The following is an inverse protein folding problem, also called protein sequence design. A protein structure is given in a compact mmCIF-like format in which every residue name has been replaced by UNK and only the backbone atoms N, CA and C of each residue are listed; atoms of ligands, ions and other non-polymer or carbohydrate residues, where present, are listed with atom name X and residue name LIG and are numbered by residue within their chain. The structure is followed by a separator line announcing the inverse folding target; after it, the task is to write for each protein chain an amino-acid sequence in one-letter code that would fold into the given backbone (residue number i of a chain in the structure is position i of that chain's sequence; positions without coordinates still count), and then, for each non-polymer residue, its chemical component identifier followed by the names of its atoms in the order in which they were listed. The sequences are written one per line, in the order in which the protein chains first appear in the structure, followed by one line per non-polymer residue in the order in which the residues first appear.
data_IF_161269042700
#
_entry.id   IF_161269042700
#
_cell.length_a   1.000
_cell.length_b   1.000
_cell.length_c   1.000
_cell.angle_alpha   90.00
_cell.angle_beta   90.00
_cell.angle_gamma   90.00
#
_symmetry.space_group_name_H-M   'P 1'
#
loop_
_entity.id
_entity.type
_entity.pdbx_description
1 polymer ?
#
# COMPACT_ATOMS: atom_id res chain seq x y z
N UNK A 1 66.89 -65.32 -30.09
CA UNK A 1 66.86 -65.79 -31.40
C UNK A 1 65.96 -65.39 -32.56
N UNK A 2 66.74 -64.70 -33.35
CA UNK A 2 65.99 -64.80 -35.20
C UNK A 2 64.79 -64.56 -35.31
N UNK A 3 64.47 -63.82 -36.26
CA UNK A 3 64.80 -62.62 -37.00
C UNK A 3 63.79 -62.68 -38.86
N UNK A 4 63.17 -62.11 -39.17
CA UNK A 4 63.32 -61.39 -40.10
C UNK A 4 62.10 -61.01 -40.72
N UNK A 5 62.11 -60.10 -41.39
CA UNK A 5 61.49 -58.88 -42.32
C UNK A 5 61.35 -60.16 -44.01
N UNK A 6 61.08 -59.43 -44.88
CA UNK A 6 59.90 -58.66 -45.05
C UNK A 6 59.42 -59.12 -46.73
N UNK A 7 58.88 -58.64 -47.54
CA UNK A 7 58.38 -56.79 -48.06
C UNK A 7 57.07 -56.68 -48.28
N UNK A 8 56.46 -55.06 -48.52
CA UNK A 8 56.15 -54.55 -49.94
C UNK A 8 54.85 -55.31 -50.45
N UNK A 9 53.56 -54.46 -50.84
CA UNK A 9 53.29 -53.88 -51.65
C UNK A 9 52.50 -52.80 -51.44
N UNK A 10 52.66 -51.31 -51.54
CA UNK A 10 52.09 -50.24 -52.16
C UNK A 10 51.19 -50.24 -53.08
N UNK A 11 49.53 -50.28 -52.98
CA UNK A 11 48.35 -50.34 -53.65
C UNK A 11 47.22 -50.76 -53.38
N UNK A 12 46.48 -49.62 -52.75
CA UNK A 12 45.55 -49.84 -52.51
C UNK A 12 44.61 -49.22 -51.28
N UNK A 13 45.32 -47.89 -51.02
CA UNK A 13 45.07 -46.99 -49.94
C UNK A 13 44.50 -45.49 -50.20
N UNK A 14 43.36 -45.66 -51.34
CA UNK A 14 43.15 -44.32 -52.20
C UNK A 14 41.28 -44.51 -52.24
N UNK A 15 40.74 -45.21 -51.64
CA UNK A 15 39.09 -45.17 -51.69
C UNK A 15 38.79 -45.29 -49.98
N UNK A 16 39.78 -45.20 -48.83
CA UNK A 16 39.01 -45.42 -47.46
C UNK A 16 38.73 -43.75 -47.04
N UNK A 17 39.21 -42.58 -47.31
CA UNK A 17 39.29 -41.86 -46.63
C UNK A 17 38.28 -40.38 -46.54
N UNK A 18 36.99 -41.23 -47.50
CA UNK A 18 36.20 -40.20 -47.81
C UNK A 18 34.96 -40.27 -47.12
N UNK A 19 34.63 -41.57 -46.51
CA UNK A 19 33.64 -41.85 -45.84
C UNK A 19 33.54 -41.42 -44.03
N UNK A 20 34.76 -41.19 -43.67
CA UNK A 20 34.85 -40.77 -42.57
C UNK A 20 34.84 -39.34 -42.26
N UNK A 21 34.54 -38.16 -42.81
CA UNK A 21 34.43 -37.13 -42.54
C UNK A 21 32.61 -36.55 -42.65
N UNK A 22 31.99 -37.59 -42.60
CA UNK A 22 30.29 -37.34 -42.92
C UNK A 22 29.55 -37.89 -41.19
N UNK A 23 30.20 -37.88 -40.57
CA UNK A 23 29.41 -38.41 -39.09
C UNK A 23 30.14 -37.12 -37.88
N UNK A 24 30.85 -36.18 -38.09
CA UNK A 24 31.37 -35.35 -36.53
C UNK A 24 29.74 -34.13 -37.02
N UNK A 25 28.49 -34.80 -36.81
CA UNK A 25 27.66 -33.89 -37.02
C UNK A 25 27.34 -33.63 -35.53
N UNK A 26 27.90 -32.46 -35.18
CA UNK A 26 27.82 -31.62 -34.17
C UNK A 26 27.00 -32.12 -33.04
N UNK A 27 27.16 -32.53 -32.02
CA UNK A 27 26.19 -32.40 -30.78
C UNK A 27 26.38 -31.22 -30.02
N UNK A 28 26.04 -30.22 -30.70
CA UNK A 28 26.09 -29.13 -29.94
C UNK A 28 25.09 -27.93 -30.29
N UNK A 29 24.70 -28.12 -30.72
CA UNK A 29 22.90 -27.03 -31.27
C UNK A 29 21.97 -27.99 -30.15
N UNK A 30 22.50 -28.05 -28.80
CA UNK A 30 21.49 -27.87 -27.80
C UNK A 30 20.95 -26.29 -28.49
N UNK A 31 19.61 -26.06 -28.82
CA UNK A 31 18.52 -25.04 -28.91
C UNK A 31 18.86 -25.05 -27.78
N UNK A 32 19.31 -23.24 -27.46
CA UNK A 32 19.57 -22.83 -26.43
C UNK A 32 17.53 -22.42 -26.56
N UNK A 33 17.41 -23.45 -25.86
CA UNK A 33 15.37 -23.13 -25.09
C UNK A 33 15.33 -21.48 -25.42
N UNK A 34 14.43 -20.57 -26.84
CA UNK A 34 14.63 -18.99 -26.42
C UNK A 34 14.01 -19.02 -24.87
N UNK A 35 14.72 -18.23 -24.60
CA UNK A 35 14.23 -17.59 -23.00
C UNK A 35 13.33 -17.30 -23.08
N UNK A 36 12.44 -17.82 -22.58
CA UNK A 36 10.88 -18.14 -22.44
C UNK A 36 10.53 -16.70 -22.27
N UNK A 37 10.38 -15.73 -23.02
CA UNK A 37 9.55 -14.50 -22.46
C UNK A 37 8.43 -14.49 -21.60
N UNK A 38 8.07 -15.85 -21.13
CA UNK A 38 7.03 -16.01 -20.13
C UNK A 38 7.33 -15.69 -18.71
N UNK A 39 7.91 -14.80 -18.19
CA UNK A 39 8.85 -14.30 -16.86
C UNK A 39 8.07 -12.91 -17.13
N UNK A 40 7.32 -13.12 -15.61
CA UNK A 40 6.84 -11.69 -15.10
C UNK A 40 7.63 -11.48 -14.00
N UNK A 41 8.62 -9.87 -14.17
CA UNK A 41 8.78 -9.40 -12.68
C UNK A 41 7.99 -8.42 -12.14
N UNK A 42 7.80 -8.64 -11.24
CA UNK A 42 7.32 -7.94 -10.09
C UNK A 42 7.56 -7.29 -8.66
N UNK A 43 7.58 -6.25 -9.08
CA UNK A 43 8.02 -5.21 -8.17
C UNK A 43 6.74 -4.95 -6.79
N UNK A 44 7.35 -5.19 -5.21
CA UNK A 44 5.84 -5.12 -3.94
C UNK A 44 6.62 -3.99 -3.73
N UNK A 45 6.03 -3.05 -3.17
CA UNK A 45 6.49 -2.01 -2.37
C UNK A 45 5.82 -1.88 -0.86
N UNK A 46 5.92 -2.60 0.44
CA UNK A 46 5.42 -2.13 1.46
C UNK A 46 5.31 -1.48 1.92
N UNK A 47 3.89 -1.01 2.89
CA UNK A 47 3.21 -0.37 2.99
C UNK A 47 4.00 0.58 4.33
N UNK A 48 4.34 -0.97 5.12
CA UNK A 48 5.18 0.06 6.70
C UNK A 48 6.88 -0.86 6.25
N UNK A 49 7.32 0.29 7.33
CA UNK A 49 8.70 0.38 7.15
C UNK A 49 9.27 -1.08 8.41
N UNK A 50 8.26 -1.43 9.61
CA UNK A 50 8.89 -2.29 10.20
C UNK A 50 8.29 -3.62 9.77
N UNK A 51 7.68 -3.95 8.95
CA UNK A 51 7.44 -5.03 8.13
C UNK A 51 9.02 -5.87 7.37
N UNK A 52 9.54 -4.92 7.35
CA UNK A 52 10.94 -5.13 6.16
C UNK A 52 11.81 -5.79 7.37
N UNK A 53 11.67 -5.59 8.33
CA UNK A 53 12.93 -6.45 9.64
C UNK A 53 12.44 -7.63 9.90
N UNK A 54 11.22 -8.17 9.89
CA UNK A 54 10.63 -9.36 10.13
C UNK A 54 10.68 -10.25 8.99
N UNK A 55 9.89 -10.13 7.65
CA UNK A 55 10.19 -10.80 6.47
C UNK A 55 9.38 -10.10 5.50
N UNK A 56 10.50 -10.57 4.11
CA UNK A 56 10.01 -10.09 2.99
C UNK A 56 8.88 -10.70 2.10
N UNK A 57 9.28 -11.87 2.99
CA UNK A 57 7.84 -13.03 2.39
C UNK A 57 6.58 -12.38 2.84
N UNK A 58 6.82 -12.46 4.45
CA UNK A 58 4.94 -11.72 4.43
C UNK A 58 4.33 -10.83 4.37
N UNK A 59 5.15 -9.95 2.98
CA UNK A 59 4.13 -9.09 2.53
C UNK A 59 3.49 -9.57 1.54
N UNK A 60 4.84 -10.80 0.63
CA UNK A 60 3.94 -11.56 -0.09
C UNK A 60 2.90 -12.66 0.09
N UNK A 61 2.40 -12.77 0.69
CA UNK A 61 1.39 -13.33 1.62
C UNK A 61 0.04 -13.04 1.19
N UNK A 62 -0.44 -11.74 1.04
CA UNK A 62 -1.56 -11.34 0.49
C UNK A 62 -1.43 -11.50 -0.76
N UNK A 63 -0.34 -11.29 -1.26
CA UNK A 63 -0.28 -11.59 -3.26
C UNK A 63 -0.31 -13.03 -3.44
N UNK A 64 -0.01 -14.34 -2.55
CA UNK A 64 0.55 -14.96 -2.81
C UNK A 64 -0.40 -16.20 -3.61
N UNK A 65 -1.67 -15.99 -2.72
CA UNK A 65 -2.81 -16.96 -3.35
C UNK A 65 -3.02 -16.16 -4.99
N UNK A 66 -3.24 -15.00 -5.14
CA UNK A 66 -3.57 -14.83 -6.12
C UNK A 66 -2.86 -14.79 -7.25
N UNK A 67 -1.18 -14.84 -6.79
CA UNK A 67 -0.04 -15.49 -7.45
C UNK A 67 -0.69 -16.98 -8.01
N UNK A 68 -0.79 -18.07 -7.29
CA UNK A 68 -0.67 -18.69 -7.41
C UNK A 68 -2.49 -19.12 -8.14
N UNK A 69 -3.38 -18.59 -7.71
CA UNK A 69 -4.32 -18.59 -8.66
C UNK A 69 -3.79 -18.49 -10.13
N UNK A 70 -3.30 -17.42 -10.31
CA UNK A 70 -3.27 -16.88 -11.94
C UNK A 70 -2.17 -17.91 -12.11
N UNK A 71 -0.95 -18.11 -11.35
CA UNK A 71 -0.44 -19.49 -12.02
C UNK A 71 -0.79 -20.60 -12.72
N UNK A 72 -1.75 -20.88 -12.17
CA UNK A 72 -2.58 -22.42 -12.63
C UNK A 72 -3.40 -22.14 -13.47
N UNK A 73 -3.60 -20.71 -13.75
CA UNK A 73 -4.72 -20.70 -15.32
C UNK A 73 -3.35 -20.38 -16.44
N UNK A 74 -2.06 -20.22 -15.93
CA UNK A 74 -1.69 -19.73 -16.76
C UNK A 74 0.10 -20.96 -16.26
N UNK A 75 0.18 -21.95 -16.94
CA UNK A 75 1.10 -22.75 -16.23
C UNK A 75 2.29 -22.83 -16.59
N UNK A 76 2.60 -22.10 -17.96
CA UNK A 76 3.92 -21.27 -18.70
C UNK A 76 4.29 -20.26 -18.19
N UNK A 77 3.88 -19.24 -17.22
CA UNK A 77 3.92 -17.76 -16.61
C UNK A 77 4.97 -18.38 -15.60
N UNK A 78 6.36 -17.85 -15.24
CA UNK A 78 7.11 -17.67 -14.43
C UNK A 78 6.76 -16.42 -13.31
N UNK A 79 6.31 -15.97 -12.42
CA UNK A 79 6.32 -15.01 -11.36
C UNK A 79 7.64 -14.98 -10.92
N UNK A 80 8.54 -13.90 -11.09
CA UNK A 80 9.36 -13.20 -10.34
C UNK A 80 8.43 -12.61 -9.22
N UNK A 81 9.54 -12.42 -8.01
CA UNK A 81 8.71 -11.38 -6.52
C UNK A 81 10.03 -10.58 -6.81
N UNK A 82 10.23 -9.16 -6.57
CA UNK A 82 11.48 -8.43 -5.66
C UNK A 82 10.48 -7.46 -4.84
N UNK A 83 11.07 -7.34 -2.99
CA UNK A 83 10.29 -6.26 -2.57
C UNK A 83 11.17 -5.35 -2.39
N UNK A 84 10.69 -4.08 -2.39
CA UNK A 84 11.88 -2.90 -2.69
C UNK A 84 11.32 -1.70 -1.69
N UNK A 85 11.60 -1.67 -0.97
CA UNK A 85 11.69 -0.32 0.14
C UNK A 85 11.20 1.30 -0.67
N UNK A 86 10.38 1.80 -0.35
CA UNK A 86 9.63 3.10 -0.80
C UNK A 86 10.24 3.82 -1.46
N UNK A 87 11.38 4.36 -0.04
CA UNK A 87 12.49 5.71 -0.46
C UNK A 87 13.32 5.33 -1.47
N UNK A 88 13.53 3.78 -1.54
CA UNK A 88 14.19 3.26 -2.67
C UNK A 88 13.89 3.00 -4.11
N UNK A 89 12.78 2.78 -4.36
CA UNK A 89 11.79 2.35 -5.66
C UNK A 89 12.31 3.45 -6.81
N UNK A 90 12.45 4.99 -6.42
CA UNK A 90 12.67 5.43 -7.37
C UNK A 90 14.12 5.79 -8.22
N UNK A 91 15.28 5.64 -7.30
CA UNK A 91 16.39 5.34 -7.82
C UNK A 91 16.62 4.33 -8.24
N UNK A 92 15.59 2.91 -8.07
CA UNK A 92 15.96 2.28 -8.47
C UNK A 92 15.81 1.44 -9.29
N UNK A 93 14.35 2.33 -9.99
CA UNK A 93 13.81 2.51 -11.40
C UNK A 93 15.02 3.05 -12.22
N UNK A 94 15.28 4.28 -12.23
CA UNK A 94 16.58 4.52 -12.77
C UNK A 94 17.46 3.90 -13.34
N UNK A 95 17.79 3.51 -12.20
CA UNK A 95 19.09 2.60 -12.61
C UNK A 95 18.59 1.56 -13.36
N UNK A 96 17.61 0.55 -13.41
CA UNK A 96 17.13 -0.42 -14.19
C UNK A 96 16.82 -0.10 -15.21
N UNK A 97 15.69 1.24 -15.53
CA UNK A 97 15.51 1.69 -17.07
C UNK A 97 16.86 1.97 -17.77
N UNK A 98 18.08 2.51 -17.14
CA UNK A 98 19.40 2.62 -17.91
C UNK A 98 19.95 1.57 -18.68
N UNK A 99 19.57 0.22 -18.39
CA UNK A 99 19.87 -0.88 -18.88
C UNK A 99 18.45 -1.80 -19.06
N UNK A 100 17.81 -1.11 -19.79
CA UNK A 100 16.55 -2.02 -20.04
C UNK A 100 15.61 -3.28 -19.20
N UNK A 101 15.91 -2.86 -17.38
CA UNK A 101 15.87 -4.39 -17.07
C UNK A 101 15.07 -4.11 -16.03
N UNK A 102 13.57 -2.80 -16.25
CA UNK A 102 12.77 -2.29 -15.45
C UNK A 102 11.95 -4.00 -15.12
N UNK A 103 10.82 -3.40 -13.81
CA UNK A 103 10.10 -5.01 -13.63
C UNK A 103 8.83 -4.27 -14.69
N UNK A 104 8.03 -5.60 -14.95
CA UNK A 104 6.75 -5.71 -15.78
C UNK A 104 5.46 -4.98 -14.78
N UNK A 105 5.38 -5.00 -13.85
CA UNK A 105 4.51 -4.53 -12.79
C UNK A 105 5.18 -3.99 -11.29
N UNK A 106 4.13 -3.09 -10.78
CA UNK A 106 4.62 -2.97 -9.20
C UNK A 106 3.39 -2.61 -8.85
N UNK A 107 3.12 -3.34 -7.25
CA UNK A 107 1.99 -3.20 -6.38
C UNK A 107 2.97 -2.15 -5.72
N UNK A 108 1.91 -0.30 -5.54
CA UNK A 108 2.74 0.18 -5.14
C UNK A 108 1.63 1.45 -4.38
N UNK A 109 1.53 2.02 -3.53
CA UNK A 109 0.58 3.15 -2.95
C UNK A 109 0.13 4.02 -3.93
N UNK A 110 -0.84 4.11 -4.35
CA UNK A 110 -1.34 5.35 -4.73
C UNK A 110 -1.10 6.73 -5.20
N UNK A 111 -0.17 7.48 -3.89
CA UNK A 111 0.61 8.76 -4.37
C UNK A 111 2.09 8.41 -4.99
N UNK A 112 2.33 7.21 -4.61
CA UNK A 112 3.70 6.56 -5.09
C UNK A 112 3.64 6.48 -6.49
N UNK A 113 2.52 5.72 -6.85
CA UNK A 113 1.89 5.76 -8.31
C UNK A 113 1.80 6.54 -8.94
N UNK A 114 1.57 7.80 -8.70
CA UNK A 114 1.24 9.38 -9.20
C UNK A 114 2.32 10.00 -9.17
N UNK A 115 3.90 9.65 -8.56
CA UNK A 115 4.74 10.13 -8.25
C UNK A 115 5.80 9.43 -9.69
N UNK A 116 5.71 8.33 -10.04
CA UNK A 116 6.76 7.44 -10.48
C UNK A 116 6.04 7.76 -12.38
N UNK A 117 4.82 8.23 -12.44
CA UNK A 117 4.06 8.40 -13.21
C UNK A 117 4.99 10.17 -13.90
N UNK A 118 4.62 10.77 -12.82
CA UNK A 118 5.20 12.32 -13.15
C UNK A 118 6.47 12.39 -13.57
N UNK A 119 7.38 11.17 -13.22
CA UNK A 119 8.96 11.17 -13.54
C UNK A 119 8.70 10.09 -14.78
N UNK A 120 8.02 9.79 -15.36
CA UNK A 120 8.04 8.95 -16.57
C UNK A 120 8.61 7.49 -16.01
N UNK A 121 8.79 7.04 -14.92
CA UNK A 121 8.93 5.58 -14.48
C UNK A 121 8.77 4.11 -14.47
N UNK A 122 7.38 4.57 -14.87
CA UNK A 122 6.28 3.73 -15.25
C UNK A 122 5.04 4.67 -16.19
N UNK A 123 4.73 3.51 -17.08
CA UNK A 123 3.70 3.52 -17.91
C UNK A 123 2.36 4.16 -17.54
N UNK A 124 1.39 5.18 -18.18
CA UNK A 124 0.20 5.06 -17.89
C UNK A 124 -0.58 3.50 -18.37
N UNK A 125 -1.49 3.86 -17.44
CA UNK A 125 -2.50 2.14 -18.04
C UNK A 125 -3.20 2.51 -19.27
N UNK A 126 -3.06 1.62 -20.25
CA UNK A 126 -3.55 1.60 -21.67
C UNK A 126 -5.37 1.69 -21.59
N UNK A 127 -5.49 2.96 -22.67
CA UNK A 127 -7.04 2.78 -22.94
C UNK A 127 -7.70 1.91 -23.75
N UNK A 128 -7.06 0.71 -23.93
CA UNK A 128 -7.98 -0.29 -24.54
C UNK A 128 -9.07 -0.51 -24.38
N UNK A 129 -9.94 -1.95 -25.45
CA UNK A 129 -10.81 -2.56 -25.09
C UNK A 129 -10.61 -3.41 -23.80
N UNK A 130 -9.29 -3.61 -23.48
CA UNK A 130 -8.94 -5.20 -22.65
C UNK A 130 -9.43 -4.90 -21.51
N UNK A 131 -8.87 -3.46 -20.90
CA UNK A 131 -9.16 -2.98 -20.12
C UNK A 131 -10.16 -2.19 -19.79
N UNK A 132 -11.02 -1.77 -20.17
CA UNK A 132 -12.48 -1.13 -20.23
C UNK A 132 -13.35 -1.35 -19.11
N UNK A 133 -13.67 -2.65 -19.18
CA UNK A 133 -14.30 -3.66 -18.46
C UNK A 133 -14.20 -3.57 -16.97
N UNK A 134 -12.63 -3.75 -17.19
CA UNK A 134 -12.03 -3.52 -15.41
C UNK A 134 -12.13 -2.48 -15.23
N UNK A 135 -12.10 -0.99 -15.40
CA UNK A 135 -11.82 0.41 -15.24
C UNK A 135 -13.24 0.53 -15.19
N UNK A 136 -14.44 -0.02 -15.51
CA UNK A 136 -15.50 -0.17 -15.35
C UNK A 136 -16.41 -0.13 -13.70
N UNK A 137 -15.09 -2.00 -13.59
CA UNK A 137 -15.65 -2.39 -12.63
C UNK A 137 -15.15 -1.22 -11.07
N UNK A 138 -14.21 -0.94 -11.52
CA UNK A 138 -13.68 -0.29 -9.88
C UNK A 138 -14.61 1.02 -9.49
N UNK A 139 -14.60 1.65 -8.76
CA UNK A 139 -15.13 2.66 -8.06
C UNK A 139 -14.49 3.73 -8.82
N UNK A 140 -15.67 4.59 -9.63
CA UNK A 140 -14.98 6.11 -9.19
C UNK A 140 -13.79 6.69 -8.42
N UNK A 141 -13.96 7.13 -7.50
CA UNK A 141 -13.75 7.80 -6.38
C UNK A 141 -11.93 7.05 -6.27
N UNK A 142 -12.05 5.97 -6.70
CA UNK A 142 -10.01 4.79 -6.51
C UNK A 142 -9.49 5.57 -7.57
N UNK A 143 -10.40 5.21 -8.85
CA UNK A 143 -10.04 5.62 -9.57
C UNK A 143 -9.05 7.36 -9.81
N UNK A 144 -9.93 8.11 -9.28
CA UNK A 144 -9.65 9.70 -8.79
C UNK A 144 -8.65 9.12 -8.34
N UNK A 145 -7.69 8.80 -7.05
CA UNK A 145 -7.19 8.69 -6.08
C UNK A 145 -5.82 8.35 -7.10
N UNK A 146 -6.06 7.74 -8.29
CA UNK A 146 -4.56 7.50 -9.32
C UNK A 146 -4.50 8.32 -10.58
N UNK A 147 -5.43 9.43 -10.72
CA UNK A 147 -5.57 9.68 -11.61
C UNK A 147 -4.79 11.35 -12.22
N UNK A 148 -4.07 11.61 -13.05
CA UNK A 148 -2.73 12.43 -12.87
C UNK A 148 -2.66 13.19 -14.55
N UNK A 149 -3.10 14.30 -14.71
CA UNK A 149 -3.31 14.88 -15.61
C UNK A 149 -4.39 14.03 -16.89
N UNK A 150 -5.45 13.75 -16.38
CA UNK A 150 -6.24 12.27 -17.29
C UNK A 150 -5.63 11.41 -17.42
N UNK A 151 -4.54 11.22 -16.99
CA UNK A 151 -4.31 9.39 -17.02
C UNK A 151 -3.91 8.61 -15.61
N UNK A 152 -4.63 7.74 -16.29
CA UNK A 152 -4.66 6.80 -14.69
C UNK A 152 -2.49 6.22 -14.47
N UNK A 153 -2.24 6.18 -13.45
CA UNK A 153 -0.81 5.49 -12.97
C UNK A 153 -1.15 4.38 -12.58
N UNK A 154 -1.99 3.71 -12.15
CA UNK A 154 -2.18 2.26 -12.59
C UNK A 154 -3.67 2.18 -12.23
N UNK A 155 -4.17 1.03 -11.65
CA UNK A 155 -5.15 0.23 -11.56
C UNK A 155 -5.28 -0.33 -9.51
N UNK A 156 -6.13 0.59 -8.88
CA UNK A 156 -6.88 -0.24 -8.24
C UNK A 156 -7.00 -0.77 -7.83
N UNK A 157 -5.96 -1.91 -6.61
CA UNK A 157 -6.34 -3.24 -6.19
C UNK A 157 -7.15 -3.79 -5.39
N UNK A 158 -6.43 -2.79 -4.26
CA UNK A 158 -7.38 -3.21 -2.63
C UNK A 158 -7.29 -1.69 -2.24
N UNK A 159 -7.97 -1.54 -0.79
CA UNK A 159 -7.64 -0.80 -0.02
C UNK A 159 -7.28 -0.77 1.31
N UNK A 160 -6.68 -0.24 1.72
CA UNK A 160 -6.19 -0.55 3.06
C UNK A 160 -7.00 0.51 4.28
N UNK A 161 -7.22 0.39 5.38
CA UNK A 161 -8.42 1.21 6.46
C UNK A 161 -7.29 1.39 7.16
N UNK A 162 -7.76 2.38 8.34
CA UNK A 162 -7.39 2.88 9.93
C UNK A 162 -8.66 2.31 10.49
N UNK A 163 -8.75 1.94 11.63
CA UNK A 163 -9.29 1.35 12.13
C UNK A 163 -9.04 1.28 14.15
N UNK A 164 -9.70 0.92 15.01
CA UNK A 164 -9.34 1.00 16.23
C UNK A 164 -9.49 -0.79 16.49
N UNK A 165 -7.83 -0.72 17.06
CA UNK A 165 -7.39 -2.24 17.70
C UNK A 165 -7.83 -2.30 19.26
N UNK A 166 -8.20 -3.33 19.89
CA UNK A 166 -8.11 -3.18 21.30
C UNK A 166 -7.64 -4.55 21.73
N UNK A 167 -7.48 -4.51 22.95
CA UNK A 167 -7.36 -6.01 24.04
C UNK A 167 -8.51 -6.41 24.81
N UNK A 168 -9.60 -6.95 24.27
CA UNK A 168 -11.17 -7.07 24.87
C UNK A 168 -10.95 -7.99 26.17
N UNK A 169 -10.02 -7.99 26.56
CA UNK A 169 -9.67 -8.66 27.98
C UNK A 169 -9.89 -7.10 28.76
N UNK A 170 -9.38 -6.07 28.20
CA UNK A 170 -9.34 -4.92 28.98
C UNK A 170 -10.60 -4.02 28.99
N UNK A 171 -10.81 -4.30 27.46
CA UNK A 171 -12.46 -3.21 26.60
C UNK A 171 -13.27 -4.21 26.04
N UNK A 172 -14.13 -3.99 27.26
CA UNK A 172 -15.30 -4.96 27.00
C UNK A 172 -16.27 -4.45 25.85
N UNK A 173 -16.35 -3.01 25.59
CA UNK A 173 -17.28 -2.57 24.76
C UNK A 173 -16.23 -1.29 23.71
N UNK A 174 -15.53 -0.82 22.61
CA UNK A 174 -14.71 -0.25 22.70
C UNK A 174 -15.73 1.21 22.14
N UNK A 175 -15.27 2.14 22.59
CA UNK A 175 -15.39 3.62 22.28
C UNK A 175 -15.99 3.69 20.80
N UNK A 176 -17.18 4.64 21.12
CA UNK A 176 -17.75 4.90 19.44
C UNK A 176 -17.76 6.87 19.54
N UNK A 177 -17.04 7.02 20.72
CA UNK A 177 -16.57 8.40 20.60
C UNK A 177 -15.43 9.31 20.95
N UNK A 178 -14.98 10.32 21.09
CA UNK A 178 -14.29 10.74 21.66
C UNK A 178 -13.93 11.40 23.31
N UNK A 179 -14.98 11.24 23.45
CA UNK A 179 -15.35 11.50 25.16
C UNK A 179 -15.66 10.13 25.90
N UNK A 180 -15.82 8.59 25.03
CA UNK A 180 -15.92 8.03 25.73
C UNK A 180 -14.73 7.07 25.56
N UNK A 181 -13.54 7.82 24.50
CA UNK A 181 -12.21 6.75 24.58
C UNK A 181 -11.40 7.39 25.42
N UNK A 182 -11.58 9.30 25.67
CA UNK A 182 -10.96 9.27 27.12
C UNK A 182 -11.51 8.89 28.54
N UNK A 183 -12.83 8.63 28.56
CA UNK A 183 -13.47 7.94 29.77
C UNK A 183 -12.91 6.73 30.09
N UNK A 184 -12.39 5.45 28.62
CA UNK A 184 -11.51 4.61 29.16
C UNK A 184 -10.31 4.66 29.62
N UNK A 185 -9.54 6.18 29.13
CA UNK A 185 -8.14 6.40 29.96
C UNK A 185 -8.40 6.81 31.35
N UNK A 186 -9.52 7.77 31.39
CA UNK A 186 -9.69 7.88 33.38
C UNK A 186 -10.10 6.76 33.85
N UNK A 187 -11.21 5.72 33.36
CA UNK A 187 -11.04 3.97 33.75
C UNK A 187 -9.68 3.41 34.33
N UNK A 188 -8.64 4.37 34.07
CA UNK A 188 -7.17 3.43 34.47
C UNK A 188 -7.09 2.70 33.21
N UNK A 189 -7.52 2.42 31.87
CA UNK A 189 -6.90 1.51 30.77
C UNK A 189 -6.06 2.71 29.83
N UNK A 190 -4.79 2.44 29.76
CA UNK A 190 -3.97 2.97 29.02
C UNK A 190 -4.34 2.65 27.33
N UNK A 191 -4.72 4.22 26.54
CA UNK A 191 -4.59 3.79 25.35
C UNK A 191 -3.65 4.57 24.67
N UNK A 192 -3.17 4.07 23.38
CA UNK A 192 -1.98 4.71 22.70
C UNK A 192 -2.91 5.42 21.30
N UNK A 193 -2.20 6.73 21.45
CA UNK A 193 -2.05 7.69 20.05
C UNK A 193 -0.81 8.37 19.42
N UNK A 194 -0.55 8.37 18.05
CA UNK A 194 0.88 8.45 17.74
C UNK A 194 1.01 10.26 17.50
N UNK A 195 1.90 10.73 17.34
CA UNK A 195 2.39 12.15 17.16
C UNK A 195 2.56 11.67 15.49
N UNK A 196 2.44 10.96 14.46
CA UNK A 196 2.66 10.64 13.15
C UNK A 196 1.01 11.63 12.25
N UNK A 197 0.78 12.79 12.18
CA UNK A 197 0.25 13.04 11.19
C UNK A 197 -0.66 12.16 10.85
N UNK A 198 -0.37 10.82 10.00
CA UNK A 198 -1.05 10.16 9.44
C UNK A 198 -1.54 9.16 10.25
N UNK A 199 -1.65 8.96 11.18
CA UNK A 199 -1.47 8.10 11.98
C UNK A 199 -2.64 8.86 13.30
N UNK A 200 -3.04 9.98 13.75
CA UNK A 200 -3.66 10.89 14.19
C UNK A 200 -5.20 11.56 13.55
N UNK A 201 -4.51 11.63 11.99
CA UNK A 201 -5.68 11.94 11.20
C UNK A 201 -7.12 11.52 11.19
N UNK A 202 -7.09 10.27 11.71
CA UNK A 202 -8.69 10.25 11.98
C UNK A 202 -9.47 11.09 12.75
N UNK A 203 -8.64 11.39 13.78
CA UNK A 203 -9.52 12.37 14.93
C UNK A 203 -10.05 13.75 14.54
N UNK A 204 -9.23 14.35 13.65
CA UNK A 204 -9.70 15.59 12.86
C UNK A 204 -10.63 15.99 12.23
N UNK A 205 -11.65 14.88 11.65
CA UNK A 205 -13.02 14.23 11.14
C UNK A 205 -13.57 14.38 12.20
N UNK A 206 -13.56 13.73 13.42
CA UNK A 206 -14.44 13.89 14.65
C UNK A 206 -14.52 15.35 15.18
N UNK A 207 -13.52 15.78 14.67
CA UNK A 207 -13.83 17.79 15.12
C UNK A 207 -13.99 18.73 14.18
N UNK A 208 -14.01 18.23 13.22
CA UNK A 208 -14.46 19.05 11.98
C UNK A 208 -13.23 19.89 11.42
N UNK A 209 -11.84 19.32 11.35
CA UNK A 209 -10.37 19.46 11.04
C UNK A 209 -10.39 18.68 9.82
N UNK A 210 -10.68 17.70 9.50
CA UNK A 210 -10.27 16.73 8.26
C UNK A 210 -10.11 17.91 6.97
N UNK A 211 -10.89 18.34 6.42
CA UNK A 211 -11.17 19.32 5.39
C UNK A 211 -10.16 20.09 5.41
N UNK A 212 -9.72 21.48 6.15
CA UNK A 212 -9.18 22.35 6.52
C UNK A 212 -7.51 21.66 6.27
N UNK A 213 -7.49 20.61 6.96
CA UNK A 213 -6.21 20.05 6.74
C UNK A 213 -5.81 19.72 5.68
N UNK A 214 -6.44 18.81 5.07
CA UNK A 214 -6.71 18.09 3.67
C UNK A 214 -6.27 18.99 2.63
N UNK A 215 -6.74 20.41 3.09
CA UNK A 215 -6.14 21.40 1.75
C UNK A 215 -4.59 21.69 1.60
N UNK A 216 -4.08 21.77 3.09
CA UNK A 216 -2.90 21.35 3.73
C UNK A 216 -1.64 20.67 2.33
N UNK A 217 -2.21 19.32 2.51
CA UNK A 217 -1.72 18.31 1.48
C UNK A 217 -2.16 17.89 -0.21
N UNK A 218 -2.69 19.19 -0.13
CA UNK A 218 -3.64 18.83 -2.01
C UNK A 218 -2.85 19.87 -2.87
N UNK A 219 -2.50 20.03 -3.98
CA UNK A 219 -2.01 20.86 -4.92
C UNK A 219 -3.14 21.88 -5.24
N UNK A 220 -4.36 21.52 -4.88
CA UNK A 220 -5.06 22.65 -5.17
C UNK A 220 -5.29 24.16 -4.74
N UNK A 221 -5.63 25.14 -5.05
CA UNK A 221 -6.11 26.13 -4.90
C UNK A 221 -6.89 26.17 -3.97
N UNK A 222 -6.96 27.27 -3.03
CA UNK A 222 -7.93 27.62 -1.96
C UNK A 222 -9.35 27.85 -2.92
N UNK A 223 -10.29 27.32 -2.95
CA UNK A 223 -11.84 27.61 -3.47
C UNK A 223 -11.67 29.25 -3.21
N UNK A 224 -12.49 30.24 -4.07
CA UNK A 224 -12.98 31.18 -3.64
C UNK A 224 -14.01 31.75 -2.53
N UNK A 225 -13.90 32.68 -2.02
CA UNK A 225 -14.68 32.83 -0.36
C UNK A 225 -14.82 31.26 0.54
N UNK A 226 -13.97 30.70 0.61
CA UNK A 226 -13.37 29.64 1.16
C UNK A 226 -13.12 30.86 2.72
N UNK A 227 -14.12 29.88 3.81
CA UNK A 227 -13.51 31.00 5.30
C UNK A 227 -12.14 29.83 6.15
N UNK A 228 -11.35 30.99 5.95
CA UNK A 228 -9.77 30.73 6.70
C UNK A 228 -10.19 30.87 7.63
N UNK A 229 -10.63 31.28 8.30
CA UNK A 229 -11.43 31.70 9.87
C UNK A 229 -11.96 30.97 10.73
N UNK A 230 -13.06 30.09 10.07
CA UNK A 230 -13.63 29.14 10.42
C UNK A 230 -12.27 27.82 10.19
N UNK A 231 -11.60 27.56 8.97
CA UNK A 231 -10.84 26.63 9.37
C UNK A 231 -9.83 26.87 10.51
N UNK A 232 -9.56 27.53 10.99
CA UNK A 232 -8.92 28.03 11.92
C UNK A 232 -9.07 27.41 13.27
N UNK A 233 -10.75 28.18 13.59
CA UNK A 233 -11.34 27.72 14.45
C UNK A 233 -11.17 26.20 14.97
N UNK A 234 -11.77 25.44 13.79
CA UNK A 234 -11.27 23.83 13.87
C UNK A 234 -10.57 23.16 13.94
N UNK A 235 -9.00 23.31 12.98
CA UNK A 235 -8.14 23.16 13.34
C UNK A 235 -7.80 22.92 15.08
N UNK A 236 -7.80 24.66 15.50
CA UNK A 236 -7.67 25.39 17.00
C UNK A 236 -8.34 23.97 17.81
N UNK A 237 -9.11 23.75 17.72
CA UNK A 237 -10.44 23.10 18.42
C UNK A 237 -9.74 21.60 18.30
N UNK A 238 -9.31 20.71 17.18
CA UNK A 238 -8.96 19.28 17.11
C UNK A 238 -7.63 19.62 17.84
N UNK A 239 -6.75 20.34 17.90
CA UNK A 239 -5.15 20.40 18.57
C UNK A 239 -5.46 20.99 20.02
N UNK A 240 -6.77 21.40 20.59
CA UNK A 240 -7.05 21.52 22.14
C UNK A 240 -7.58 20.06 22.27
N UNK A 241 -8.07 19.61 22.15
CA UNK A 241 -8.17 18.17 21.81
C UNK A 241 -7.14 17.57 21.89
N UNK A 242 -6.18 17.15 21.29
CA UNK A 242 -4.83 16.49 21.26
C UNK A 242 -4.08 16.63 22.45
N UNK A 243 -4.43 18.25 23.02
CA UNK A 243 -3.44 18.81 24.07
C UNK A 243 -4.16 17.93 25.30
N UNK A 244 -5.61 18.43 25.39
CA UNK A 244 -6.58 17.63 26.43
C UNK A 244 -5.94 16.08 26.79
N UNK A 245 -6.00 15.74 25.81
CA UNK A 245 -5.54 13.48 25.55
C UNK A 245 -4.22 13.72 25.98
N UNK A 246 -3.36 14.33 25.35
CA UNK A 246 -2.07 14.34 25.99
C UNK A 246 -1.62 14.69 27.53
N UNK A 247 -2.60 15.24 28.12
CA UNK A 247 -2.38 15.55 29.68
C UNK A 247 -2.86 14.53 30.20
N UNK A 248 -3.60 13.98 29.96
CA UNK A 248 -4.09 12.41 30.71
C UNK A 248 -2.81 11.00 30.97
N UNK A 249 -2.94 10.82 32.60
CA UNK A 249 -1.96 10.19 32.47
C UNK A 249 -1.73 8.44 32.10
N UNK A 250 -3.00 8.27 31.23
CA UNK A 250 -3.49 6.65 30.75
C UNK A 250 -3.54 7.24 28.95
N UNK A 251 -2.69 8.37 28.54
CA UNK A 251 -3.13 8.40 27.45
C UNK A 251 -1.41 8.49 26.77
N UNK A 252 -0.93 7.37 26.17
CA UNK A 252 0.23 7.20 25.83
C UNK A 252 0.37 7.59 24.51
N UNK A 253 1.62 8.09 24.26
CA UNK A 253 1.76 9.05 22.77
C UNK A 253 3.27 8.72 22.43
N UNK A 254 2.77 7.13 21.38
CA UNK A 254 3.72 6.90 20.43
C UNK A 254 4.12 7.45 19.12
N UNK A 255 5.40 7.57 19.01
CA UNK A 255 6.18 7.91 18.05
C UNK A 255 5.66 7.21 16.49
N UNK A 256 5.08 6.24 16.26
CA UNK A 256 4.35 6.02 15.30
C UNK A 256 3.60 4.32 15.56
N UNK A 257 3.06 3.57 14.23
CA UNK A 257 2.14 2.55 14.17
C UNK A 257 2.91 1.16 15.03
N UNK A 258 4.57 1.13 14.92
CA UNK A 258 5.04 0.22 15.48
C UNK A 258 5.08 -0.03 16.97
N UNK A 259 5.30 1.17 17.47
CA UNK A 259 5.38 1.33 19.24
C UNK A 259 4.13 1.07 19.66
N UNK A 260 2.61 1.41 18.62
CA UNK A 260 1.79 1.36 19.08
C UNK A 260 1.27 -0.15 19.17
N UNK A 261 1.57 -0.89 17.81
CA UNK A 261 1.17 -2.19 18.02
C UNK A 261 2.06 -3.10 18.82
N UNK A 262 3.59 -2.36 19.43
CA UNK A 262 4.17 -3.33 20.34
C UNK A 262 3.33 -3.50 21.40
N UNK A 263 2.61 -1.75 22.14
CA UNK A 263 2.02 -1.45 23.28
C UNK A 263 0.86 -2.70 23.43
N UNK A 264 0.04 -2.52 21.81
CA UNK A 264 -0.96 -3.41 22.21
C UNK A 264 -0.92 -5.08 22.55
N UNK A 265 0.03 -5.33 21.58
CA UNK A 265 0.47 -6.81 21.70
C UNK A 265 1.25 -6.98 23.02
N UNK A 266 2.08 -6.51 23.63
CA UNK A 266 2.80 -6.80 25.36
C UNK A 266 1.59 -6.15 25.88
N UNK A 267 0.37 -5.78 25.75
CA UNK A 267 -0.66 -5.90 26.68
C UNK A 267 -0.58 -4.40 27.75
N UNK A 268 0.59 -3.80 27.42
CA UNK A 268 0.62 -2.18 28.11
C UNK A 268 -0.17 -1.50 27.45
N UNK A 269 -0.28 -1.45 26.57
CA UNK A 269 -1.98 -0.51 25.99
C UNK A 269 -3.19 -0.97 26.02
N UNK A 270 -4.10 -0.94 26.23
CA UNK A 270 -5.79 -1.18 25.96
C UNK A 270 -6.83 -1.37 24.57
N UNK A 271 -5.94 -0.11 23.81
CA UNK A 271 -6.61 0.29 22.88
C UNK A 271 -5.95 1.56 21.75
N UNK A 272 -6.04 0.77 20.66
CA UNK A 272 -4.82 1.90 19.50
C UNK A 272 -5.66 2.65 17.94
N UNK A 273 -5.32 3.37 17.49
CA UNK A 273 -5.73 3.20 16.03
C UNK A 273 -4.80 2.43 15.34
N UNK A 274 -5.25 1.18 14.39
CA UNK A 274 -4.26 0.51 13.52
C UNK A 274 -4.52 0.17 12.12
N UNK A 275 -3.74 -0.20 11.98
CA UNK A 275 -4.12 -0.43 9.74
C UNK A 275 -4.56 -1.87 9.49
N UNK A 276 -5.47 -1.64 9.32
CA UNK A 276 -6.31 -2.91 8.70
C UNK A 276 -5.08 -3.88 7.75
N UNK A 277 -3.98 -3.45 7.50
CA UNK A 277 -2.98 -4.60 6.82
C UNK A 277 -2.13 -5.47 8.29
N UNK A 278 -2.23 -4.88 9.55
CA UNK A 278 -1.62 -5.43 10.80
C UNK A 278 -2.41 -6.17 11.66
N UNK A 279 -3.82 -6.51 10.72
CA UNK A 279 -5.21 -7.64 11.61
C UNK A 279 -4.15 -8.91 11.45
N UNK A 280 -3.74 -9.21 10.42
CA UNK A 280 -2.99 -10.65 10.11
C UNK A 280 -1.98 -10.85 10.98
N UNK A 281 -0.94 -10.12 11.43
CA UNK A 281 0.01 -9.71 12.54
C UNK A 281 -1.23 -10.17 14.01
N UNK A 282 -1.82 -9.02 14.06
CA UNK A 282 -2.22 -8.77 15.80
C UNK A 282 -3.19 -10.65 15.68
N UNK A 283 -4.11 -10.48 14.99
CA UNK A 283 -4.09 -12.04 15.33
C UNK A 283 -3.54 -12.99 15.16
N UNK A 284 -2.18 -13.44 15.15
CA UNK A 284 -1.55 -14.34 15.16
C UNK A 284 -1.11 -14.12 16.43
N UNK A 285 -0.90 -12.89 16.73
CA UNK A 285 0.18 -12.55 18.44
C UNK A 285 -0.88 -12.47 19.57
N UNK A 286 -2.26 -12.12 18.96
CA UNK A 286 -3.19 -11.94 20.31
C UNK A 286 -5.11 -12.93 20.60
N UNK A 287 -4.30 -13.36 18.93
CA UNK A 287 -6.00 -14.63 19.05
C UNK A 287 -7.18 -13.88 19.41
N UNK A 288 -8.04 -14.32 20.26
CA UNK A 288 -9.17 -14.33 20.30
C UNK A 288 -9.65 -12.95 21.13
N UNK A 289 -8.55 -12.39 21.60
CA UNK A 289 -7.77 -10.93 22.22
C UNK A 289 -8.63 -10.35 21.77
N UNK A 290 -7.78 -10.20 20.24
CA UNK A 290 -7.96 -9.14 19.01
C UNK A 290 -9.19 -8.71 19.26
N UNK A 291 -9.41 -7.13 19.71
CA UNK A 291 -11.09 -6.49 19.13
C UNK A 291 -10.73 -5.40 18.32
N UNK A 292 -11.63 -5.61 17.42
CA UNK A 292 -11.34 -4.50 15.67
C UNK A 292 -12.77 -3.43 16.51
N UNK A 293 -12.88 -2.55 15.84
CA UNK A 293 -14.36 -1.40 15.93
C UNK A 293 -14.02 -0.31 15.04
N UNK A 294 -14.68 0.72 14.44
CA UNK A 294 -14.75 1.82 13.82
C UNK A 294 -14.01 2.27 14.55
N UNK A 295 -13.17 3.77 14.28
CA UNK A 295 -12.32 5.03 14.95
C UNK A 295 -13.88 5.73 15.68
N UNK A 296 -13.63 6.82 16.38
CA UNK A 296 -14.29 7.17 17.68
C UNK A 296 -15.02 8.35 17.16
N UNK A 297 -16.41 8.67 16.47
CA UNK A 297 -16.82 9.97 16.28
C UNK A 297 -16.29 11.00 17.21
N UNK A 298 -16.86 12.27 16.72
CA UNK A 298 -16.81 13.04 17.84
C UNK A 298 -17.97 14.06 17.37
N UNK A 299 -17.69 15.58 18.53
CA UNK A 299 -18.78 16.29 18.22
C UNK A 299 -19.19 17.16 17.14
N UNK A 300 -18.16 17.55 15.78
CA UNK A 300 -18.31 17.93 14.40
C UNK A 300 -18.63 16.60 13.51
N UNK A 301 -18.36 16.01 13.54
CA UNK A 301 -18.98 14.47 12.68
C UNK A 301 -18.42 13.46 13.22
N UNK A 302 -18.00 12.52 12.02
CA UNK A 302 -17.32 10.81 12.39
C UNK A 302 -15.91 11.27 11.74
N UNK A 303 -15.01 10.20 12.55
CA UNK A 303 -13.77 9.77 11.95
C UNK A 303 -13.74 10.45 10.73
N UNK A 304 -12.29 10.43 10.05
CA UNK A 304 -11.54 10.51 9.61
C UNK A 304 -10.74 9.57 9.19
N UNK A 305 -11.14 8.11 8.90
CA UNK A 305 -9.74 7.39 9.46
C UNK A 305 -8.88 7.36 7.69
N UNK A 306 -7.62 7.79 7.50
CA UNK A 306 -7.00 7.63 6.64
C UNK A 306 -7.02 6.42 6.18
N UNK A 307 -6.93 6.27 4.25
CA UNK A 307 -7.37 5.11 3.60
C UNK A 307 -5.82 4.86 2.45
N UNK A 308 -5.43 3.88 2.58
CA UNK A 308 -4.24 3.56 1.54
C UNK A 308 -4.81 2.61 0.72
N UNK A 309 -4.71 3.26 -1.04
CA UNK A 309 -5.10 2.38 -1.77
C UNK A 309 -3.93 1.78 -2.40
N UNK A 310 -3.91 0.54 -2.66
CA UNK A 310 -2.46 -0.34 -3.16
C UNK A 310 -2.84 -0.28 -4.87
N UNK A 311 -1.59 -0.07 -6.23
CA UNK A 311 -1.83 -0.34 -7.49
C UNK A 311 -0.77 -1.25 -7.82
N UNK A 312 -1.61 -1.50 -9.07
CA UNK A 312 -0.73 -2.10 -9.95
C UNK A 312 -0.63 -0.55 -10.85
N UNK A 313 0.96 -0.73 -11.27
CA UNK A 313 1.28 0.41 -12.43
C UNK A 313 2.60 -0.51 -13.32
N UNK A 314 2.55 -0.05 -14.44
CA UNK A 314 3.08 -0.80 -15.53
C UNK A 314 4.20 -0.42 -16.01
N UNK A 315 5.64 -0.97 -15.58
CA UNK A 315 7.10 -0.43 -16.36
C UNK A 315 7.04 -0.40 -17.20
N UNK A 316 7.96 0.38 -17.49
CA UNK A 316 8.35 0.96 -19.04
C UNK A 316 9.25 0.30 -20.22
N UNK A 317 9.74 -0.73 -19.77
CA UNK A 317 11.03 -1.73 -20.22
C UNK A 317 10.45 -3.10 -20.54
N UNK A 318 8.94 -3.18 -20.16
CA UNK A 318 8.41 -4.71 -20.57
C UNK A 318 7.78 -4.89 -22.11
N UNK A 319 8.77 -6.08 -22.68
CA UNK A 319 8.04 -6.96 -23.90
C UNK A 319 7.01 -6.64 -24.31
N UNK A 320 6.77 -6.89 -25.29
CA UNK A 320 4.78 -6.84 -25.76
C UNK A 320 4.53 -8.10 -25.47
N UNK A 321 4.84 -9.26 -25.11
CA UNK A 321 4.13 -10.20 -23.77
C UNK A 321 4.06 -10.22 -22.56
N UNK A 322 5.19 -9.63 -22.41
CA UNK A 322 4.97 -8.95 -21.07
C UNK A 322 4.37 -8.25 -20.26
N UNK A 323 4.06 -7.23 -21.04
CA UNK A 323 2.97 -6.40 -21.18
C UNK A 323 1.84 -7.11 -20.99
N UNK A 324 0.86 -7.99 -22.04
CA UNK A 324 -0.02 -8.63 -21.92
C UNK A 324 0.27 -9.48 -21.00
N UNK A 325 1.02 -10.34 -20.61
CA UNK A 325 0.84 -10.77 -18.80
C UNK A 325 0.43 -10.13 -18.01
N UNK A 326 0.97 -9.17 -18.15
CA UNK A 326 1.26 -7.85 -16.19
C UNK A 326 -0.53 -7.67 -16.59
N UNK A 327 -1.47 -7.12 -17.97
CA UNK A 327 -2.49 -6.60 -17.88
C UNK A 327 -3.43 -7.44 -17.88
N UNK A 328 -2.74 -8.75 -17.94
CA UNK A 328 -3.63 -10.16 -17.75
C UNK A 328 -4.03 -10.18 -16.45
N UNK A 329 -2.43 -10.36 -15.30
CA UNK A 329 -2.92 -10.27 -14.18
C UNK A 329 -3.42 -9.51 -13.16
N UNK A 330 -3.36 -8.33 -13.80
CA UNK A 330 -3.78 -7.08 -13.17
C UNK A 330 -5.23 -6.69 -13.32
N UNK A 331 -5.86 -7.90 -14.51
CA UNK A 331 -7.14 -7.68 -14.66
C UNK A 331 -7.66 -9.09 -13.55
N UNK A 332 -6.98 -9.56 -13.83
CA UNK A 332 -7.34 -11.20 -12.98
C UNK A 332 -7.98 -10.85 -11.72
N UNK A 333 -7.14 -10.02 -10.76
CA UNK A 333 -6.92 -9.56 -9.57
C UNK A 333 -7.66 -8.68 -9.14
N UNK A 334 -8.89 -8.44 -10.18
CA UNK A 334 -9.85 -7.38 -10.31
C UNK A 334 -10.79 -7.78 -10.54
N UNK A 335 -10.82 -8.91 -10.68
CA UNK A 335 -11.92 -9.45 -10.67
C UNK A 335 -12.96 -9.76 -9.17
N UNK A 336 -14.34 -9.84 -9.79
CA UNK A 336 -15.33 -9.46 -8.08
C UNK A 336 -14.76 -11.00 -7.54
N UNK A 337 -14.72 -12.46 -8.09
CA UNK A 337 -14.22 -13.42 -7.75
C UNK A 337 -12.66 -13.66 -6.61
N UNK A 338 -11.86 -12.51 -7.55
CA UNK A 338 -10.36 -12.86 -6.57
C UNK A 338 -11.09 -11.66 -5.61
N UNK A 339 -11.62 -10.64 -5.80
CA UNK A 339 -11.50 -9.27 -5.01
C UNK A 339 -12.27 -9.72 -3.62
N UNK A 340 -13.16 -10.29 -3.89
CA UNK A 340 -14.24 -11.24 -3.06
C UNK A 340 -13.19 -12.36 -1.80
N UNK A 341 -12.67 -13.02 -2.55
CA UNK A 341 -11.53 -14.07 -2.08
C UNK A 341 -10.75 -13.52 -1.04
N UNK A 342 -9.77 -12.52 -1.89
CA UNK A 342 -8.77 -11.91 -1.09
C UNK A 342 -9.56 -11.63 0.29
N UNK A 343 -10.55 -10.47 0.49
CA UNK A 343 -10.98 -9.84 1.11
C UNK A 343 -11.54 -10.55 1.95
N UNK A 344 -12.09 -11.77 2.14
CA UNK A 344 -12.78 -12.86 3.20
C UNK A 344 -11.14 -13.65 3.88
N UNK A 345 -10.26 -13.96 2.80
CA UNK A 345 -9.47 -15.21 3.36
C UNK A 345 -8.66 -13.69 4.27
N UNK A 346 -8.25 -12.86 4.04
CA UNK A 346 -7.52 -11.63 4.79
C UNK A 346 -7.71 -11.04 5.89
N UNK A 347 -9.51 -10.87 5.79
CA UNK A 347 -10.18 -10.18 6.61
C UNK A 347 -9.26 -8.81 7.00
N UNK A 348 -7.96 -8.30 5.97
CA UNK A 348 -7.72 -6.86 6.45
C UNK A 348 -7.12 -6.03 5.15
N UNK A 349 -8.25 -6.45 3.79
CA UNK A 349 -8.22 -5.43 2.70
C UNK A 349 -10.18 -5.28 2.47
N UNK A 350 -10.06 -4.32 1.45
CA UNK A 350 -11.56 -3.85 1.02
C UNK A 350 -11.19 -3.94 -0.05
N UNK A 351 -12.19 -4.43 -0.99
CA UNK A 351 -12.42 -4.56 -2.56
C UNK A 351 -12.12 -3.19 -3.26
N UNK A 352 -11.77 -3.19 -4.17
CA UNK A 352 -11.96 -1.55 -5.29
C UNK A 352 -13.16 -1.89 -6.28
N UNK A 353 -13.27 -3.14 -6.36
CA UNK A 353 -14.51 -3.58 -7.09
C UNK A 353 -15.66 -3.41 -6.93
N UNK A 354 -16.49 -2.49 -7.44
CA UNK A 354 -17.51 -1.75 -6.93
C UNK A 354 -19.06 -3.33 -6.86
N UNK A 355 -18.92 -4.24 -7.73
CA UNK A 355 -19.78 -4.85 -7.83
C UNK A 355 -19.43 -6.36 -7.04
N UNK A 356 -18.49 -5.95 -5.71
CA UNK A 356 -18.10 -7.09 -4.71
C UNK A 356 -18.68 -6.75 -3.72
N UNK A 357 -19.87 -7.70 -3.04
CA UNK A 357 -20.72 -7.45 -2.11
C UNK A 357 -19.70 -8.51 -0.69
N UNK A 358 -20.07 -7.68 0.48
CA UNK A 358 -19.05 -8.23 1.39
C UNK A 358 -19.90 -8.62 2.39
N UNK A 359 -19.80 -9.50 3.58
CA UNK A 359 -20.54 -10.11 4.17
C UNK A 359 -20.53 -9.15 5.90
N UNK A 360 -21.08 -8.11 6.03
CA UNK A 360 -20.67 -7.43 6.91
C UNK A 360 -21.46 -7.58 8.32
N UNK A 361 -22.66 -8.13 8.15
CA UNK A 361 -23.37 -8.99 9.42
C UNK A 361 -22.84 -10.34 9.77
N UNK A 362 -22.02 -11.00 9.12
CA UNK A 362 -21.19 -12.13 9.91
C UNK A 362 -19.82 -11.76 10.40
N UNK A 363 -19.42 -10.96 10.36
CA UNK A 363 -17.95 -10.13 11.00
C UNK A 363 -18.25 -8.70 11.40
N UNK A 364 -17.76 -8.87 12.45
CA UNK A 364 -17.71 -7.26 13.02
C UNK A 364 -16.68 -6.86 12.81
N UNK A 365 -15.28 -7.75 12.44
CA UNK A 365 -14.19 -7.02 11.31
C UNK A 365 -14.49 -6.29 9.97
N UNK A 366 -15.31 -7.05 9.28
CA UNK A 366 -15.49 -6.89 7.79
C UNK A 366 -16.77 -5.63 8.02
N UNK A 367 -17.02 -5.37 9.09
CA UNK A 367 -18.22 -4.23 9.33
C UNK A 367 -17.23 -3.36 9.45
N UNK A 368 -16.40 -3.27 10.28
CA UNK A 368 -15.36 -2.25 10.79
C UNK A 368 -15.15 -1.57 9.78
N UNK A 369 -14.64 -2.64 9.11
CA UNK A 369 -13.22 -2.29 7.96
C UNK A 369 -14.51 -1.31 6.70
N UNK A 370 -15.54 -1.99 6.72
CA UNK A 370 -16.94 -1.31 5.45
C UNK A 370 -16.90 0.53 6.08
N UNK A 371 -17.12 0.45 7.70
CA UNK A 371 -17.21 1.44 8.31
C UNK A 371 -16.49 2.96 7.93
N UNK A 372 -14.73 2.09 8.37
CA UNK A 372 -13.97 2.95 8.27
C UNK A 372 -13.93 3.46 6.26
N UNK A 373 -13.98 2.67 5.58
CA UNK A 373 -14.04 2.75 4.12
C UNK A 373 -14.71 4.32 3.37
N UNK A 374 -16.25 3.90 4.41
CA UNK A 374 -17.37 4.89 4.22
C UNK A 374 -17.02 6.07 4.97
N UNK A 375 -16.62 6.37 5.81
CA UNK A 375 -15.82 7.41 6.53
C UNK A 375 -14.63 7.90 5.97
N UNK A 376 -14.13 7.48 5.36
CA UNK A 376 -12.94 8.37 4.61
C UNK A 376 -13.84 8.27 3.28
N UNK A 377 -14.46 7.61 2.71
CA UNK A 377 -14.97 8.42 1.48
C UNK A 377 -15.68 9.82 1.33
N UNK A 378 -16.53 9.73 3.26
CA UNK A 378 -17.26 10.83 3.26
C UNK A 378 -16.26 11.84 3.72
N UNK A 379 -15.09 11.70 4.72
CA UNK A 379 -14.11 12.95 4.63
C UNK A 379 -13.52 13.53 3.39
N UNK A 380 -13.29 12.94 2.10
CA UNK A 380 -12.61 12.95 1.27
C UNK A 380 -13.47 13.64 0.12
N UNK A 381 -14.82 13.16 0.61
CA UNK A 381 -15.96 14.06 -0.73
C UNK A 381 -15.78 15.19 -1.44
N UNK A 382 -15.00 16.16 -1.11
CA UNK A 382 -14.77 17.45 -1.48
C UNK A 382 -12.83 17.85 -1.98
N UNK A 383 -12.93 16.57 -1.42
CA UNK A 383 -11.02 16.24 -2.11
C UNK A 383 -11.16 15.74 -3.76
N UNK A 384 -11.13 16.32 -4.73
CA UNK A 384 -11.11 15.67 -6.23
C UNK A 384 -9.66 15.38 -6.76
N UNK A 385 -8.51 15.54 -5.59
CA UNK A 385 -7.16 15.65 -6.27
C UNK A 385 -6.32 14.20 -5.25
N UNK A 386 -5.68 13.69 -6.14
CA UNK A 386 -4.51 12.65 -5.22
C UNK A 386 -3.79 13.70 -4.63
N UNK A 387 -3.27 13.34 -3.40
CA UNK A 387 -2.66 13.34 -2.25
C UNK A 387 -1.51 13.98 -3.15
N UNK A 388 -0.62 14.85 -3.08
CA UNK A 388 1.24 14.97 -3.76
C UNK A 388 2.18 14.43 -2.64
N UNK A 389 2.63 12.75 -3.28
CA UNK A 389 3.60 12.55 -2.55
C UNK A 389 4.57 13.03 -2.29
N UNK A 390 5.33 14.33 -2.65
CA UNK A 390 6.23 15.07 -2.88
C UNK A 390 5.94 16.56 -1.43
N UNK A 391 4.68 16.80 -1.83
CA UNK A 391 3.89 17.60 -0.89
C UNK A 391 3.82 17.17 0.43
N UNK A 392 3.47 15.61 0.56
CA UNK A 392 3.42 15.00 1.78
C UNK A 392 4.67 14.53 2.79
N UNK A 393 5.51 14.36 1.71
CA UNK A 393 6.65 14.49 2.14
C UNK A 393 7.41 15.25 3.07
N UNK A 394 7.41 16.46 2.27
CA UNK A 394 7.76 18.16 2.95
C UNK A 394 7.16 18.29 4.03
N UNK A 395 5.80 18.62 4.06
CA UNK A 395 4.83 19.02 4.92
C UNK A 395 4.90 17.98 6.55
N UNK A 396 4.96 16.78 5.88
CA UNK A 396 5.25 15.76 7.61
C UNK A 396 5.79 16.35 8.53
N UNK A 397 7.02 16.74 8.50
CA UNK A 397 8.16 16.79 9.51
C UNK A 397 7.73 17.67 9.92
N UNK A 398 7.48 19.20 9.67
CA UNK A 398 6.95 20.23 10.31
C UNK A 398 6.13 20.28 11.08
N UNK A 399 4.87 19.50 10.52
CA UNK A 399 3.74 19.14 10.62
C UNK A 399 3.98 18.03 12.16
N UNK A 400 4.05 17.33 12.18
CA UNK A 400 4.59 16.41 13.25
C UNK A 400 5.25 17.11 14.66
N UNK A 401 6.32 17.71 14.31
CA UNK A 401 6.83 18.79 14.98
C UNK A 401 5.85 19.91 15.66
N UNK A 402 4.84 20.29 15.12
CA UNK A 402 3.81 21.17 15.60
C UNK A 402 2.95 20.59 16.58
N UNK A 403 2.35 18.99 15.90
CA UNK A 403 1.53 18.64 16.51
C UNK A 403 2.52 18.24 18.29
N UNK A 404 3.31 17.88 18.09
CA UNK A 404 4.29 17.41 19.34
C UNK A 404 4.02 18.67 20.18
N UNK A 405 5.00 20.01 19.60
CA UNK A 405 5.03 20.84 20.24
C UNK A 405 3.70 21.72 21.29
N UNK A 406 2.59 21.08 20.44
CA UNK A 406 0.91 21.75 21.27
C UNK A 406 0.75 20.65 22.31
N UNK A 407 0.92 18.92 21.76
CA UNK A 407 0.75 17.86 23.00
C UNK A 407 0.93 18.05 24.04
N UNK A 408 3.00 18.68 23.78
CA UNK A 408 3.60 18.90 25.38
C UNK A 408 3.27 19.89 26.15
N UNK A 409 2.33 20.76 25.15
CA UNK A 409 2.22 22.51 25.96
C UNK A 409 3.03 23.77 25.47
N UNK A 410 4.16 23.31 24.46
CA UNK A 410 5.01 24.15 24.17
C UNK A 410 4.67 25.00 23.56
N UNK A 411 3.69 25.14 22.76
CA UNK A 411 3.04 25.79 21.70
C UNK A 411 1.44 25.43 22.26
N UNK A 412 0.83 26.60 22.31
CA UNK A 412 -0.91 26.66 22.52
C UNK A 412 -1.63 26.27 21.32
N UNK A 413 -2.48 25.50 21.29
CA UNK A 413 -3.49 25.46 20.28
C UNK A 413 -3.81 26.32 19.16
N UNK A 414 -3.96 27.95 19.74
CA UNK A 414 -4.52 28.76 18.52
C UNK A 414 -3.18 29.36 18.26
N UNK A 415 -1.42 29.28 18.27
CA UNK A 415 -0.76 29.56 17.81
C UNK A 415 -0.41 28.08 16.50
N UNK A 416 -0.98 27.07 17.26
CA UNK A 416 -0.11 25.72 16.71
C UNK A 416 -1.25 25.66 15.01
N UNK A 417 -2.53 25.84 15.34
CA UNK A 417 -3.19 26.08 14.30
C UNK A 417 -2.70 26.93 12.90
N UNK A 418 -2.27 28.41 13.82
CA UNK A 418 -1.89 29.71 12.69
C UNK A 418 -0.25 28.55 12.09
N UNK A 419 0.09 27.74 12.93
CA UNK A 419 1.68 27.35 12.08
C UNK A 419 1.23 26.35 11.10
N UNK A 420 -0.07 25.79 11.67
CA UNK A 420 -0.38 24.41 10.70
C UNK A 420 -0.71 24.73 9.13
N UNK A 421 -1.73 25.65 9.27
CA UNK A 421 -2.22 26.39 8.30
C UNK A 421 -1.61 27.31 7.50
N UNK A 422 -0.08 28.12 8.14
CA UNK A 422 0.94 28.67 7.22
C UNK A 422 1.96 27.59 6.39
N UNK A 423 1.69 26.37 6.89
CA UNK A 423 2.31 25.27 5.97
C UNK A 423 1.78 24.95 4.12
N UNK A 424 0.85 25.44 4.42
CA UNK A 424 0.34 25.98 2.75
C UNK A 424 1.08 26.60 2.13
N UNK A 425 1.88 27.75 2.68
CA UNK A 425 2.61 28.37 1.84
C UNK A 425 4.04 27.82 1.33
N UNK A 426 4.81 26.50 1.74
CA UNK A 426 5.57 25.67 1.68
C UNK A 426 5.28 25.43 0.36
N UNK A 427 6.62 25.45 -0.72
CA UNK A 427 5.89 25.35 -1.99
C UNK A 427 6.34 23.60 -2.42
#
# INVERSE_FOLDING_TARGET
VRSLSPPFRLRDAALGVLSLLGLVALPGCQLVRPVTHNTLHIVVVPTDKGSMQADPEAHIELSAPLLDAFRRLHPGVNVRLKVVQEERIGPELEMHRRRGLGPDLLLVRAPVANALLRRGLVDPVPRDRFLADTLQAIRPGELQRVRLDGRLAGLPVVEEVTLACYDRRKVSSPPTDLKGLLALAASGRTIGVSVDPIGIWWSAGSLGAAEPLALLITDHPIPPGHDLDRDRLLVQGWLRWLRQAALQSRVDIASGPDELLAGLTSGRLAWIPCYSLNLLRLQQEMGPHLGVASLPSGPEGQASPFSSLRVWTFGTDSSRQQRQLAEELARFTLTPKQQRELTLVSQSVMPVNRFVSIPVAESGRLAAMATAQNQFRQATRGMVAPFSADRVRRLMPPFEQILFEVMVGVVSPEEGARKLLDLRRIP
#
